data_IF_572078416154
#
_entry.id   IF_572078416154
#
_cell.length_a   1.000
_cell.length_b   1.000
_cell.length_c   1.000
_cell.angle_alpha   90.00
_cell.angle_beta   90.00
_cell.angle_gamma   90.00
#
_symmetry.space_group_name_H-M   'P 1'
#
loop_
_entity.id
_entity.type
_entity.pdbx_description
1 polymer ?
#
# COMPACT_ATOMS: atom_id res chain seq x y z
N UNK A 1 -14.20 6.16 -26.76
CA UNK A 1 -14.42 6.72 -25.38
C UNK A 1 -14.73 5.37 -24.35
N UNK A 2 -14.05 5.37 -23.45
CA UNK A 2 -14.53 4.31 -21.92
C UNK A 2 -15.76 5.85 -21.20
N UNK A 3 -16.29 4.55 -20.11
CA UNK A 3 -17.62 5.47 -18.97
C UNK A 3 -16.72 5.55 -18.62
N UNK A 4 -15.88 4.74 -17.27
CA UNK A 4 -14.52 4.75 -16.59
C UNK A 4 -13.33 4.82 -16.90
N UNK A 5 -12.16 5.11 -16.50
CA UNK A 5 -11.10 4.59 -16.61
C UNK A 5 -10.14 5.17 -15.31
N UNK A 6 -9.90 3.83 -14.97
CA UNK A 6 -9.42 3.42 -13.61
C UNK A 6 -7.41 3.21 -13.78
N UNK A 7 -7.18 3.81 -12.60
CA UNK A 7 -5.79 4.02 -12.68
C UNK A 7 -5.59 3.18 -11.29
N UNK A 8 -4.16 2.20 -12.11
CA UNK A 8 -3.36 1.64 -10.76
C UNK A 8 -4.58 0.42 -10.92
N UNK A 9 -3.48 -0.93 -11.07
CA UNK A 9 -3.82 -1.89 -11.22
C UNK A 9 -4.07 -3.13 -10.14
N UNK A 10 -3.82 -2.68 -8.71
CA UNK A 10 -3.68 -3.07 -7.49
C UNK A 10 -5.27 -3.87 -7.14
N UNK A 11 -5.59 -4.53 -5.58
CA UNK A 11 -6.58 -4.94 -5.55
C UNK A 11 -7.55 -3.82 -5.23
N UNK A 12 -7.51 -2.49 -4.52
CA UNK A 12 -8.43 -1.68 -5.37
C UNK A 12 -8.78 -1.14 -6.63
N UNK A 13 -7.99 -1.24 -7.61
CA UNK A 13 -7.97 -0.83 -8.86
C UNK A 13 -8.77 -1.80 -9.63
N UNK A 14 -8.47 -3.01 -9.65
CA UNK A 14 -8.89 -4.50 -9.73
C UNK A 14 -10.58 -4.60 -9.33
N UNK A 15 -10.93 -4.38 -7.75
CA UNK A 15 -12.35 -4.44 -7.35
C UNK A 15 -13.22 -3.26 -8.35
N UNK A 16 -12.14 -2.22 -8.13
CA UNK A 16 -13.15 -0.89 -8.67
C UNK A 16 -13.86 -0.79 -9.92
N UNK A 17 -12.91 -1.38 -11.02
CA UNK A 17 -13.24 -2.56 -12.60
C UNK A 17 -14.18 -3.08 -12.47
N UNK A 18 -13.94 -4.34 -11.81
CA UNK A 18 -14.70 -5.36 -11.73
C UNK A 18 -16.09 -4.67 -11.55
N UNK A 19 -16.67 -3.57 -10.37
CA UNK A 19 -18.17 -3.07 -9.69
C UNK A 19 -18.33 -2.74 -10.88
N UNK A 20 -17.37 -1.45 -11.45
CA UNK A 20 -18.25 -1.12 -12.78
C UNK A 20 -18.92 -1.54 -13.70
N UNK A 21 -17.78 -2.59 -13.87
CA UNK A 21 -18.00 -3.24 -15.29
C UNK A 21 -19.40 -4.33 -15.04
N UNK A 22 -19.87 -5.09 -13.92
CA UNK A 22 -20.41 -5.54 -13.81
C UNK A 22 -21.90 -4.02 -13.52
N UNK A 23 -21.80 -2.88 -13.50
CA UNK A 23 -22.91 -2.10 -13.52
C UNK A 23 -23.07 -2.17 -14.87
N UNK A 24 -22.70 -2.50 -16.03
CA UNK A 24 -22.34 -2.43 -17.44
C UNK A 24 -21.91 -0.80 -18.33
N UNK A 25 -20.76 -1.01 -17.17
CA UNK A 25 -19.59 0.24 -18.07
C UNK A 25 -18.98 -0.09 -18.77
N UNK A 26 -18.74 0.24 -19.84
CA UNK A 26 -17.00 0.43 -20.72
C UNK A 26 -16.16 0.85 -19.58
N UNK A 27 -14.90 -0.10 -19.43
CA UNK A 27 -14.20 0.26 -18.62
C UNK A 27 -12.71 0.01 -18.93
N UNK A 28 -11.53 1.01 -19.03
CA UNK A 28 -10.15 0.77 -19.18
C UNK A 28 -9.41 0.85 -17.81
N UNK A 29 -8.59 -0.20 -17.56
CA UNK A 29 -7.65 -0.22 -16.18
C UNK A 29 -6.40 -0.01 -16.77
N UNK A 30 -5.92 0.86 -16.28
CA UNK A 30 -3.71 1.34 -16.39
C UNK A 30 -3.48 0.61 -15.17
N UNK A 31 -2.13 0.26 -15.89
CA UNK A 31 -0.92 -0.26 -14.91
C UNK A 31 0.26 0.33 -15.23
N UNK A 32 1.38 1.31 -14.43
CA UNK A 32 2.35 1.58 -14.93
C UNK A 32 3.05 0.52 -14.96
N UNK A 33 3.46 -0.57 -14.21
CA UNK A 33 4.30 -1.56 -13.58
C UNK A 33 3.22 -3.37 -13.78
N UNK A 34 3.20 -3.97 -13.07
CA UNK A 34 2.66 -5.05 -12.99
C UNK A 34 1.38 -5.05 -12.70
N UNK A 35 0.10 -5.90 -12.71
CA UNK A 35 -0.92 -6.33 -12.30
C UNK A 35 -1.17 -6.60 -10.76
N UNK A 36 -2.02 -6.05 -9.51
CA UNK A 36 -1.73 -6.74 -8.33
C UNK A 36 -1.06 -5.73 -7.44
N UNK A 37 -0.40 -4.98 -7.68
CA UNK A 37 0.33 -4.03 -7.11
C UNK A 37 1.06 -4.69 -5.95
N UNK A 38 0.94 -4.08 -4.70
CA UNK A 38 2.03 -4.75 -3.69
C UNK A 38 1.45 -6.21 -3.10
N UNK A 39 0.41 -6.52 -3.18
CA UNK A 39 0.30 -7.63 -3.05
C UNK A 39 0.64 -8.78 -3.64
N UNK A 40 0.97 -8.59 -5.23
CA UNK A 40 1.54 -9.52 -5.89
C UNK A 40 2.98 -10.27 -5.40
N UNK A 41 3.75 -9.06 -4.70
CA UNK A 41 4.94 -9.49 -3.78
C UNK A 41 5.02 -10.58 -2.80
N UNK A 42 3.74 -10.31 -2.22
CA UNK A 42 3.95 -11.04 -1.04
C UNK A 42 3.49 -12.47 -1.43
N UNK A 43 5.14 -13.24 -0.51
CA UNK A 43 5.23 -14.64 -0.44
C UNK A 43 4.05 -15.57 0.09
N UNK A 44 3.08 -14.86 0.19
CA UNK A 44 1.71 -15.99 1.46
C UNK A 44 0.85 -14.51 1.97
N UNK A 45 -0.44 -14.85 1.90
CA UNK A 45 -1.54 -14.22 2.26
C UNK A 45 -2.17 -15.34 3.05
N UNK A 46 -2.62 -14.90 4.52
CA UNK A 46 -3.13 -15.72 5.38
C UNK A 46 -4.45 -14.32 5.78
N UNK A 47 -4.27 -13.53 5.76
CA UNK A 47 -5.46 -12.35 6.42
C UNK A 47 -6.25 -11.45 4.97
N UNK A 48 -6.61 -12.48 4.36
CA UNK A 48 -7.73 -12.21 3.09
C UNK A 48 -8.79 -13.26 3.48
N UNK A 49 -9.85 -12.28 3.76
CA UNK A 49 -11.25 -13.56 3.84
C UNK A 49 -11.50 -14.40 2.72
N UNK A 50 -11.63 -15.14 2.97
CA UNK A 50 -12.77 -16.64 1.90
C UNK A 50 -11.37 -17.42 1.64
N UNK A 51 -9.80 -17.23 1.43
CA UNK A 51 -8.76 -17.96 1.84
C UNK A 51 -8.05 -17.62 2.99
N UNK A 52 -8.11 -19.47 3.22
CA UNK A 52 -6.99 -19.94 4.34
C UNK A 52 -5.39 -19.43 4.47
N UNK A 53 -4.93 -19.47 3.33
CA UNK A 53 -3.30 -19.52 2.31
C UNK A 53 -3.31 -19.47 1.60
N UNK A 54 -2.88 -18.02 0.32
CA UNK A 54 -2.89 -18.30 -0.83
C UNK A 54 -1.62 -16.93 -1.24
N UNK A 55 -0.86 -17.86 -1.60
CA UNK A 55 0.10 -16.96 -2.62
C UNK A 55 -0.35 -15.79 -3.17
N UNK A 56 0.65 -14.59 -2.93
CA UNK A 56 -0.31 -13.57 -3.17
C UNK A 56 -0.15 -12.80 -4.81
N UNK A 57 0.86 -13.35 -5.23
CA UNK A 57 1.00 -13.25 -7.14
C UNK A 57 -0.52 -14.48 -7.37
N UNK A 58 -0.93 -15.11 -6.94
CA UNK A 58 -1.83 -16.02 -7.50
C UNK A 58 -3.64 -15.13 -7.14
N UNK A 59 -3.68 -14.57 -6.04
CA UNK A 59 -4.57 -13.87 -5.60
C UNK A 59 -4.85 -12.34 -6.43
N UNK A 60 -3.76 -12.48 -6.97
CA UNK A 60 -3.75 -11.14 -7.53
C UNK A 60 -3.78 -11.49 -8.92
N UNK A 61 -3.44 -12.48 -9.22
CA UNK A 61 -4.45 -12.95 -10.77
C UNK A 61 -5.50 -13.56 -10.99
N UNK A 62 -6.01 -13.78 -9.56
CA UNK A 62 -7.50 -14.37 -9.59
C UNK A 62 -8.31 -13.31 -9.92
N UNK A 63 -7.30 -11.94 -8.50
CA UNK A 63 -8.88 -10.91 -9.24
C UNK A 63 -8.54 -9.97 -10.24
N UNK A 64 -7.64 -10.04 -11.20
CA UNK A 64 -7.48 -9.47 -12.60
C UNK A 64 -8.56 -10.64 -13.58
N UNK A 65 -7.85 -11.80 -13.58
CA UNK A 65 -8.91 -12.86 -14.49
C UNK A 65 -10.48 -12.40 -14.03
N UNK A 66 -10.96 -12.21 -12.93
CA UNK A 66 -12.42 -11.92 -12.61
C UNK A 66 -12.28 -10.65 -13.34
N UNK A 67 -11.96 -9.36 -13.09
CA UNK A 67 -12.14 -8.31 -13.88
C UNK A 67 -12.22 -8.30 -15.32
N UNK A 68 -11.56 -9.11 -16.16
CA UNK A 68 -11.37 -9.51 -17.71
C UNK A 68 -12.37 -9.82 -17.67
N UNK A 69 -13.09 -11.20 -17.17
CA UNK A 69 -13.80 -12.25 -17.39
C UNK A 69 -15.21 -11.33 -17.36
N UNK A 70 -15.37 -9.94 -16.54
CA UNK A 70 -16.54 -8.74 -17.01
C UNK A 70 -16.28 -8.14 -17.74
N UNK A 71 -14.72 -8.22 -19.12
CA UNK A 71 -15.40 -7.22 -20.15
C UNK A 71 -14.59 -5.95 -19.80
N UNK A 72 -13.75 -5.72 -19.03
CA UNK A 72 -12.67 -5.06 -18.26
C UNK A 72 -11.55 -5.25 -19.37
N UNK A 73 -11.36 -4.08 -20.36
CA UNK A 73 -10.21 -3.69 -21.19
C UNK A 73 -9.10 -3.31 -20.59
N UNK A 74 -7.65 -3.59 -20.71
CA UNK A 74 -6.56 -3.02 -19.98
C UNK A 74 -5.33 -2.79 -20.27
N UNK A 75 -4.89 -1.57 -20.36
CA UNK A 75 -3.48 -1.30 -21.38
C UNK A 75 -2.53 -1.38 -19.98
N UNK A 76 -1.09 -0.72 -20.59
CA UNK A 76 -0.01 -0.39 -19.60
C UNK A 76 0.15 1.38 -19.40
N UNK A 77 0.84 1.69 -18.57
CA UNK A 77 1.49 2.54 -18.75
C UNK A 77 1.00 4.17 -17.76
N UNK A 78 2.14 5.17 -17.15
CA UNK A 78 2.42 5.78 -16.19
C UNK A 78 0.93 7.01 -16.48
N UNK A 79 0.01 6.99 -15.86
CA UNK A 79 -1.28 7.74 -16.33
C UNK A 79 -1.11 9.03 -15.84
N UNK A 80 -1.30 9.97 -16.43
CA UNK A 80 -2.16 11.20 -16.33
C UNK A 80 -3.33 11.62 -16.40
N UNK A 81 -3.78 12.87 -15.48
CA UNK A 81 -5.34 12.95 -16.28
C UNK A 81 -5.23 14.85 -16.54
N UNK A 82 -5.72 14.76 -17.46
CA UNK A 82 -6.65 16.10 -17.89
C UNK A 82 -8.15 15.92 -17.99
N UNK A 83 -9.00 17.52 -17.37
CA UNK A 83 -10.30 17.41 -17.40
C UNK A 83 -10.63 18.32 -18.64
N UNK A 84 -11.45 17.90 -19.25
CA UNK A 84 -12.25 18.09 -20.37
C UNK A 84 -13.49 18.96 -20.34
N UNK A 85 -14.16 19.44 -21.63
CA UNK A 85 -15.63 19.94 -21.26
C UNK A 85 -16.71 18.99 -20.61
N UNK A 86 -15.78 17.73 -21.31
CA UNK A 86 -17.43 16.70 -20.79
C UNK A 86 -16.98 15.58 -20.20
N UNK A 87 -15.87 15.68 -19.57
CA UNK A 87 -15.35 14.45 -18.98
C UNK A 87 -13.66 15.02 -18.66
N UNK A 88 -13.08 13.78 -18.71
CA UNK A 88 -11.70 13.92 -18.73
C UNK A 88 -11.10 12.81 -19.93
N UNK A 89 -9.85 13.17 -19.86
CA UNK A 89 -8.55 12.58 -20.87
C UNK A 89 -7.54 11.86 -19.97
N UNK A 90 -7.62 11.25 -20.35
CA UNK A 90 -6.36 10.11 -19.35
C UNK A 90 -5.14 9.57 -20.44
N UNK A 91 -4.26 10.25 -20.29
CA UNK A 91 -3.03 9.71 -21.31
C UNK A 91 -2.48 9.31 -20.38
N UNK A 92 -1.64 8.20 -21.30
CA UNK A 92 0.25 7.55 -21.21
C UNK A 92 0.99 7.46 -22.08
N UNK A 93 1.95 7.32 -21.93
CA UNK A 93 3.24 7.16 -23.10
C UNK A 93 2.86 6.16 -23.89
N UNK A 94 1.77 5.58 -24.06
CA UNK A 94 1.36 4.27 -24.96
C UNK A 94 -0.09 4.78 -25.49
N UNK A 95 -0.71 5.64 -25.50
CA UNK A 95 -2.19 5.87 -25.71
C UNK A 95 -3.24 6.99 -24.68
N UNK A 96 -4.45 7.43 -25.11
CA UNK A 96 -5.25 8.44 -25.02
C UNK A 96 -6.16 7.64 -25.00
N UNK A 97 -7.03 7.97 -23.66
CA UNK A 97 -8.20 7.54 -23.54
C UNK A 97 -9.26 8.54 -22.90
N UNK A 98 -10.81 8.90 -23.59
CA UNK A 98 -11.57 9.56 -23.20
C UNK A 98 -12.51 9.28 -22.52
N UNK A 99 -12.50 9.43 -21.39
CA UNK A 99 -13.60 8.92 -20.50
C UNK A 99 -14.67 9.84 -19.63
N UNK A 100 -16.06 9.42 -18.99
CA UNK A 100 -16.73 10.03 -18.08
C UNK A 100 -16.13 10.66 -16.58
N UNK A 101 -15.48 9.37 -16.28
CA UNK A 101 -15.22 9.09 -15.06
C UNK A 101 -13.82 8.60 -14.96
N UNK A 102 -12.84 8.92 -13.58
CA UNK A 102 -11.81 8.31 -13.35
C UNK A 102 -11.92 7.97 -11.60
N UNK A 103 -11.16 6.78 -11.57
CA UNK A 103 -11.02 5.99 -10.53
C UNK A 103 -9.35 6.30 -10.01
N UNK A 104 -8.95 6.64 -9.18
CA UNK A 104 -7.40 6.47 -8.62
C UNK A 104 -7.30 5.51 -7.74
N UNK A 105 -6.37 4.66 -8.16
CA UNK A 105 -5.78 3.59 -7.05
C UNK A 105 -4.84 3.17 -7.24
N UNK A 106 -3.86 4.26 -7.34
CA UNK A 106 -2.01 4.34 -7.67
C UNK A 106 -1.61 3.48 -5.97
N UNK A 107 -2.18 3.40 -4.97
CA UNK A 107 -1.25 2.78 -4.00
C UNK A 107 -0.57 3.54 -3.49
N UNK A 108 0.40 2.58 -2.66
CA UNK A 108 1.58 3.24 -2.17
C UNK A 108 2.69 2.70 -2.51
N UNK A 109 3.70 2.86 -1.83
CA UNK A 109 4.79 2.08 -1.89
C UNK A 109 5.61 2.91 -0.45
N UNK A 110 6.55 1.45 -0.08
CA UNK A 110 7.76 1.28 1.31
C UNK A 110 8.32 2.21 0.96
N UNK A 111 9.17 2.99 2.34
CA UNK A 111 10.46 3.64 1.79
C UNK A 111 11.40 2.46 2.40
N UNK A 112 12.19 2.06 1.68
CA UNK A 112 13.46 1.21 1.50
C UNK A 112 14.34 1.94 2.58
N UNK A 113 15.27 1.38 3.66
CA UNK A 113 16.73 1.48 4.29
C UNK A 113 17.63 1.49 2.73
N UNK A 114 17.70 1.16 1.67
CA UNK A 114 18.52 1.47 0.45
C UNK A 114 20.00 0.68 0.76
N UNK A 115 19.31 -0.65 1.69
CA UNK A 115 20.69 -1.73 2.31
C UNK A 115 21.15 -2.60 0.77
N UNK A 116 21.63 -2.94 0.93
CA UNK A 116 22.61 -3.92 -0.34
C UNK A 116 21.13 -5.39 -0.20
N UNK A 117 21.61 -6.00 0.82
CA UNK A 117 20.35 -7.02 0.83
C UNK A 117 18.74 -7.13 0.80
N UNK A 118 18.57 -5.79 1.24
CA UNK A 118 16.86 -4.96 1.97
C UNK A 118 16.20 -5.60 0.93
N UNK A 119 16.53 -5.78 -0.56
CA UNK A 119 15.46 -5.72 -1.95
C UNK A 119 15.69 -7.38 -2.57
N UNK A 120 16.66 -8.64 -1.95
CA UNK A 120 17.27 -9.21 -2.20
C UNK A 120 16.40 -10.34 -1.02
N UNK A 121 16.34 -9.80 0.02
CA UNK A 121 15.24 -10.43 1.47
C UNK A 121 14.26 -10.42 1.57
N UNK A 122 13.62 -9.01 0.72
CA UNK A 122 12.36 -9.02 0.95
C UNK A 122 11.30 -10.53 0.55
N UNK A 123 10.34 -10.48 1.60
CA UNK A 123 9.66 -11.53 1.72
C UNK A 123 10.18 -12.51 2.71
N UNK A 124 11.86 -13.03 2.56
CA UNK A 124 11.76 -13.79 3.71
C UNK A 124 13.00 -13.13 4.81
N UNK A 125 12.16 -12.21 5.64
CA UNK A 125 12.64 -11.72 6.79
C UNK A 125 12.63 -10.35 6.28
N UNK A 126 13.09 -9.97 5.64
CA UNK A 126 12.90 -8.04 4.96
C UNK A 126 11.09 -7.48 5.00
N UNK A 127 10.82 -7.50 6.12
CA UNK A 127 9.24 -7.42 5.66
C UNK A 127 8.57 -5.63 6.15
N UNK A 128 7.51 -5.34 5.24
CA UNK A 128 6.98 -3.77 5.75
C UNK A 128 5.73 -3.72 6.26
N UNK A 129 5.41 -5.11 6.72
CA UNK A 129 4.08 -5.19 7.24
C UNK A 129 3.61 -5.82 8.35
N UNK A 130 3.95 -5.51 9.80
CA UNK A 130 3.57 -6.27 10.77
C UNK A 130 2.16 -6.89 11.21
N UNK A 131 1.46 -6.45 11.01
CA UNK A 131 0.28 -7.64 10.66
C UNK A 131 -0.01 -8.43 9.66
N UNK A 132 0.81 -7.93 8.50
CA UNK A 132 0.58 -9.06 7.52
C UNK A 132 1.61 -10.39 7.38
N UNK A 133 3.04 -9.90 8.31
CA UNK A 133 3.82 -10.79 8.07
C UNK A 133 4.60 -11.35 9.51
N UNK A 134 3.92 -10.88 11.09
CA UNK A 134 4.36 -10.98 12.49
C UNK A 134 3.70 -12.73 12.11
N UNK A 135 3.05 -13.04 11.86
CA UNK A 135 2.62 -14.31 12.58
C UNK A 135 3.29 -15.59 11.86
N UNK A 136 4.45 -15.61 11.15
CA UNK A 136 5.67 -16.32 10.37
C UNK A 136 6.23 -16.16 10.94
N UNK A 137 6.79 -15.32 12.12
CA UNK A 137 7.85 -14.84 13.25
C UNK A 137 7.27 -15.36 14.59
N UNK A 138 6.49 -16.04 14.51
CA UNK A 138 6.53 -16.38 15.93
C UNK A 138 7.48 -17.39 16.68
N UNK A 139 7.06 -16.82 18.19
CA UNK A 139 8.25 -17.22 19.09
C UNK A 139 9.85 -16.55 18.29
N UNK A 140 9.96 -16.28 17.64
CA UNK A 140 11.79 -15.34 17.14
C UNK A 140 11.95 -14.35 17.67
N UNK A 141 12.92 -13.83 17.36
CA UNK A 141 13.77 -12.63 17.54
C UNK A 141 13.70 -11.96 16.45
N UNK A 142 13.08 -10.91 16.35
CA UNK A 142 12.72 -9.82 15.31
C UNK A 142 13.01 -8.31 15.82
N UNK A 143 13.50 -7.43 14.72
CA UNK A 143 13.80 -6.12 15.13
C UNK A 143 12.84 -5.02 14.16
N UNK A 144 12.52 -4.72 14.61
CA UNK A 144 11.80 -3.08 13.98
C UNK A 144 12.60 -1.78 13.67
N UNK A 145 12.60 -1.29 12.80
CA UNK A 145 13.15 0.13 12.13
C UNK A 145 12.37 0.78 12.32
N UNK A 146 12.43 2.42 12.71
CA UNK A 146 11.57 3.22 12.20
C UNK A 146 11.22 4.27 14.08
N UNK A 147 10.97 5.08 13.35
CA UNK A 147 10.78 6.70 15.16
C UNK A 147 9.57 6.59 14.60
N UNK A 148 8.82 6.66 14.32
CA UNK A 148 6.94 6.80 14.07
C UNK A 148 6.09 6.15 14.59
N UNK A 149 4.87 6.66 14.88
CA UNK A 149 3.79 5.84 15.10
C UNK A 149 3.82 4.46 14.81
N UNK A 150 3.92 4.02 13.23
CA UNK A 150 4.07 2.67 12.43
C UNK A 150 4.96 1.66 13.46
N UNK A 151 6.52 2.59 13.84
CA UNK A 151 7.16 1.68 14.07
C UNK A 151 6.84 1.18 15.55
N UNK A 152 6.29 1.98 16.57
CA UNK A 152 5.81 1.88 17.87
C UNK A 152 4.63 0.99 17.98
N UNK A 153 3.73 0.88 16.82
CA UNK A 153 2.62 0.18 16.79
C UNK A 153 3.14 -1.63 16.08
N UNK A 154 3.94 -1.53 15.19
CA UNK A 154 4.64 -2.54 14.93
C UNK A 154 5.46 -3.46 15.71
N UNK A 155 6.03 -2.58 16.56
CA UNK A 155 6.92 -2.97 17.83
C UNK A 155 6.10 -3.72 19.05
N UNK A 156 5.16 -3.15 19.32
CA UNK A 156 3.72 -3.35 20.28
C UNK A 156 3.63 -5.03 19.78
N UNK A 157 3.13 -4.67 18.04
CA UNK A 157 2.05 -5.75 17.87
C UNK A 157 3.12 -7.14 17.97
N UNK A 158 4.07 -6.79 17.57
CA UNK A 158 5.07 -7.72 17.17
C UNK A 158 5.29 -8.51 18.68
N UNK A 159 5.78 -7.89 19.64
CA UNK A 159 5.73 -8.28 21.47
C UNK A 159 4.85 -9.05 21.75
N UNK A 160 3.64 -9.23 20.98
CA UNK A 160 2.76 -10.31 21.80
C UNK A 160 2.78 -11.62 21.01
N UNK A 161 3.54 -11.87 20.06
CA UNK A 161 3.71 -12.90 18.97
C UNK A 161 5.06 -13.18 18.95
N UNK A 162 5.99 -12.17 18.85
CA UNK A 162 7.53 -13.06 18.86
C UNK A 162 8.53 -13.03 20.50
N UNK A 163 9.44 -13.66 20.24
CA UNK A 163 9.85 -13.92 21.70
C UNK A 163 10.75 -12.62 22.18
N UNK A 164 11.03 -11.80 21.04
CA UNK A 164 11.80 -10.85 21.28
C UNK A 164 12.01 -9.52 20.27
N UNK A 165 11.64 -8.54 20.46
CA UNK A 165 11.71 -7.23 19.55
C UNK A 165 12.54 -6.54 19.73
N UNK A 166 13.78 -6.21 18.84
CA UNK A 166 14.45 -5.16 19.13
C UNK A 166 13.99 -3.86 18.44
N UNK A 167 13.76 -2.41 18.73
CA UNK A 167 13.31 -1.57 17.94
C UNK A 167 14.77 -0.37 17.80
N UNK A 168 14.41 -0.39 16.82
CA UNK A 168 15.50 0.36 16.50
C UNK A 168 15.48 1.89 16.02
N UNK A 169 15.88 3.07 16.72
CA UNK A 169 15.27 4.22 16.26
C UNK A 169 16.96 5.27 16.23
N UNK A 170 16.96 6.07 14.81
CA UNK A 170 17.44 7.10 14.89
C UNK A 170 18.08 8.06 15.64
N UNK A 171 17.19 8.78 16.76
CA UNK A 171 16.71 9.50 17.84
C UNK A 171 16.63 9.08 19.17
N UNK A 172 17.29 9.56 20.25
CA UNK A 172 16.80 9.12 21.29
C UNK A 172 15.34 9.57 21.90
N UNK A 173 14.69 9.60 21.22
CA UNK A 173 12.98 9.39 21.16
C UNK A 173 11.99 8.67 19.77
N UNK A 174 10.78 8.63 20.16
CA UNK A 174 9.39 8.22 19.28
C UNK A 174 8.99 9.87 19.13
N UNK A 175 9.15 9.71 17.89
CA UNK A 175 8.24 10.58 17.19
C UNK A 175 6.56 9.83 16.79
N UNK A 176 5.87 9.59 17.76
CA UNK A 176 4.60 8.91 18.15
C UNK A 176 4.14 9.45 19.20
N UNK A 177 2.31 8.97 19.79
CA UNK A 177 1.39 9.30 20.45
C UNK A 177 2.30 8.90 21.29
N UNK A 178 2.43 10.13 22.90
CA UNK A 178 2.76 9.64 24.21
C UNK A 178 2.34 7.83 25.01
N UNK A 179 1.47 7.64 24.41
CA UNK A 179 0.73 6.43 25.35
C UNK A 179 1.52 4.97 24.52
N UNK A 180 1.81 5.29 23.07
CA UNK A 180 2.76 4.24 22.81
C UNK A 180 3.88 4.56 23.12
N UNK A 181 4.82 5.33 23.46
CA UNK A 181 5.98 5.49 23.88
C UNK A 181 6.00 4.96 25.44
N UNK A 182 4.97 5.07 26.18
CA UNK A 182 4.84 4.37 27.40
C UNK A 182 4.58 3.24 27.60
N UNK A 183 3.97 2.30 27.02
CA UNK A 183 3.53 1.20 26.31
C UNK A 183 5.02 0.01 25.86
N UNK A 184 5.79 0.91 25.44
CA UNK A 184 7.08 0.19 24.71
C UNK A 184 7.62 0.14 25.95
N UNK A 185 7.77 1.47 26.57
CA UNK A 185 8.78 1.52 27.78
C UNK A 185 8.42 0.26 28.68
N UNK A 186 7.22 0.01 28.70
CA UNK A 186 6.84 -0.53 29.59
C UNK A 186 6.60 -2.27 29.09
N UNK A 187 7.05 -3.15 28.47
CA UNK A 187 6.94 -3.75 27.57
C UNK A 187 8.24 -4.32 27.77
N UNK A 188 8.59 -5.95 28.29
CA UNK A 188 10.28 -6.46 28.75
C UNK A 188 10.34 -7.62 27.72
N UNK A 189 9.14 -7.39 26.52
CA UNK A 189 9.92 -8.31 25.12
C UNK A 189 10.11 -7.53 24.36
N UNK A 190 10.34 -5.76 24.67
CA UNK A 190 10.49 -4.95 23.64
C UNK A 190 12.04 -4.13 23.71
N UNK A 191 13.02 -4.13 23.80
CA UNK A 191 14.62 -3.65 23.54
C UNK A 191 14.30 -2.46 22.85
N UNK A 192 14.34 -1.57 23.23
CA UNK A 192 14.59 -0.23 22.75
C UNK A 192 16.27 0.38 22.47
N UNK A 193 16.65 0.15 21.54
CA UNK A 193 17.67 0.64 21.22
C UNK A 193 17.67 2.47 20.21
N UNK A 194 18.48 3.11 20.94
CA UNK A 194 18.61 5.04 20.83
C UNK A 194 19.74 4.80 19.69
N UNK A 195 19.66 5.94 19.13
CA UNK A 195 20.50 6.83 18.13
C UNK A 195 21.63 5.79 17.22
N UNK A 196 20.77 4.66 17.00
CA UNK A 196 21.30 3.81 16.05
C UNK A 196 20.57 3.96 14.43
N UNK A 197 21.98 3.48 13.82
CA UNK A 197 20.97 2.80 12.38
C UNK A 197 21.66 1.48 11.76
N UNK A 198 20.64 1.14 11.50
CA UNK A 198 20.91 -0.56 10.76
C UNK A 198 21.45 -0.23 9.37
N UNK A 199 22.59 -0.52 9.70
CA UNK A 199 23.55 -0.39 7.86
C UNK A 199 23.94 -1.72 7.14
N UNK A 200 23.43 -2.56 7.72
CA UNK A 200 23.45 -4.01 6.62
C UNK A 200 22.61 -5.08 7.44
N UNK A 201 22.08 -5.80 6.39
CA UNK A 201 20.96 -6.50 6.45
C UNK A 201 21.62 -8.48 6.23
N UNK A 202 21.84 -8.93 7.28
CA UNK A 202 23.15 -10.30 6.87
C UNK A 202 21.79 -11.32 6.87
N UNK A 203 22.23 -12.42 5.84
CA UNK A 203 21.67 -13.72 5.19
C UNK A 203 22.24 -13.34 3.71
N UNK A 204 21.92 -14.59 3.33
CA UNK A 204 21.79 -15.25 1.82
C UNK A 204 20.51 -15.63 1.32
N UNK A 205 20.05 -16.62 2.07
CA UNK A 205 18.43 -16.63 1.10
C UNK A 205 17.35 -16.20 2.26
N UNK A 206 17.47 -15.75 3.31
CA UNK A 206 16.99 -15.36 4.78
C UNK A 206 17.59 -14.60 5.68
N UNK A 207 16.59 -13.57 5.91
CA UNK A 207 17.69 -12.87 7.15
C UNK A 207 18.27 -13.71 8.39
N UNK A 208 19.86 -13.43 8.41
CA UNK A 208 19.91 -14.10 10.09
C UNK A 208 20.48 -12.87 10.73
N UNK A 209 20.66 -11.84 10.51
CA UNK A 209 20.92 -10.82 11.82
C UNK A 209 20.64 -9.40 11.13
N UNK A 210 21.33 -8.41 11.60
CA UNK A 210 21.13 -6.80 11.13
C UNK A 210 22.83 -6.62 11.93
N UNK A 211 23.52 -5.41 11.04
CA UNK A 211 24.53 -4.87 11.29
C UNK A 211 23.70 -3.11 11.95
N UNK A 212 24.13 -2.84 13.14
CA UNK A 212 24.06 -1.66 13.33
C UNK A 212 24.69 -0.63 13.83
N UNK A 213 24.84 0.64 13.47
CA UNK A 213 26.12 1.82 13.51
C UNK A 213 25.10 2.80 14.49
N UNK A 214 26.09 2.95 15.47
CA UNK A 214 25.45 4.18 16.95
C UNK A 214 26.45 5.58 16.27
N UNK A 215 25.71 7.00 17.25
CA UNK A 215 26.32 7.99 16.44
C UNK A 215 27.76 7.80 16.59
N UNK A 216 28.69 7.10 17.59
CA UNK A 216 30.02 7.17 17.94
C UNK A 216 30.67 6.15 16.44
N UNK A 217 29.85 5.42 15.67
CA UNK A 217 30.46 4.53 14.99
C UNK A 217 31.00 3.07 15.13
N UNK A 218 30.28 3.10 16.62
CA UNK A 218 30.75 1.10 17.07
C UNK A 218 29.50 0.96 16.19
N UNK A 219 29.85 -0.40 15.92
CA UNK A 219 29.40 -1.32 14.97
C UNK A 219 28.56 -2.22 16.24
N UNK A 220 27.20 -2.80 15.95
CA UNK A 220 27.08 -4.13 16.81
C UNK A 220 26.07 -5.34 16.01
N UNK A 221 26.34 -6.27 15.89
CA UNK A 221 25.63 -7.17 15.28
C UNK A 221 24.45 -8.16 16.67
N UNK A 222 23.33 -8.11 15.48
CA UNK A 222 22.51 -8.85 16.36
C UNK A 222 21.70 -9.59 15.24
N UNK A 223 21.64 -10.93 15.85
CA UNK A 223 21.42 -12.15 15.19
C UNK A 223 19.16 -12.18 15.39
N UNK A 224 18.89 -11.87 14.19
CA UNK A 224 17.19 -12.01 14.17
C UNK A 224 16.86 -12.63 12.62
N UNK A 225 15.56 -13.15 13.17
CA UNK A 225 15.23 -13.63 12.09
C UNK A 225 13.97 -12.90 11.10
N UNK A 226 14.12 -11.98 11.33
CA UNK A 226 13.01 -11.08 10.39
C UNK A 226 13.72 -9.36 10.81
N UNK A 227 13.28 -8.44 9.95
CA UNK A 227 13.79 -6.88 9.90
C UNK A 227 12.33 -5.78 9.40
N UNK A 228 11.76 -5.36 10.35
CA UNK A 228 10.22 -4.74 10.07
C UNK A 228 10.54 -3.48 9.78
N UNK A 229 10.39 -2.98 8.45
CA UNK A 229 10.71 -1.74 8.05
C UNK A 229 9.87 -0.94 8.19
N UNK A 230 9.97 -0.12 8.98
CA UNK A 230 8.68 1.10 9.50
C UNK A 230 9.35 2.62 9.25
N UNK A 231 10.14 2.84 8.19
CA UNK A 231 10.33 4.22 7.81
C UNK A 231 9.40 4.93 7.02
N UNK A 232 8.47 4.79 6.93
CA UNK A 232 7.32 5.67 6.14
C UNK A 232 7.03 4.94 4.78
N UNK A 233 5.98 5.40 4.42
CA UNK A 233 5.24 4.88 2.91
C UNK A 233 5.17 6.45 2.02
N UNK A 234 5.07 6.03 0.48
CA UNK A 234 4.92 7.20 -0.51
C UNK A 234 3.96 6.69 -1.55
N UNK A 235 2.61 7.96 -1.21
CA UNK A 235 1.94 7.77 -2.00
C UNK A 235 2.54 8.41 -3.61
N UNK A 236 1.75 7.53 -4.88
CA UNK A 236 2.24 7.94 -6.30
C UNK A 236 1.51 9.16 -6.41
N UNK A 237 1.05 10.15 -6.20
CA UNK A 237 -0.22 10.72 -6.56
C UNK A 237 0.40 12.35 -7.06
N UNK A 238 1.50 12.93 -7.27
CA UNK A 238 1.77 14.16 -7.65
C UNK A 238 1.68 14.67 -8.77
N UNK A 239 1.51 13.41 -9.89
CA UNK A 239 0.97 13.82 -11.30
C UNK A 239 -1.17 13.83 -11.51
N UNK A 240 -1.52 13.88 -10.01
CA UNK A 240 -2.96 14.04 -10.07
C UNK A 240 -3.06 15.47 -9.32
N UNK A 241 -2.12 15.94 -9.06
CA UNK A 241 -2.39 16.76 -7.59
C UNK A 241 -2.82 18.78 -8.59
N UNK A 242 -2.83 18.40 -10.33
CA UNK A 242 -3.59 19.55 -10.61
C UNK A 242 -5.19 18.98 -11.18
N UNK A 243 -6.05 17.77 -10.81
CA UNK A 243 -7.07 17.28 -10.39
C UNK A 243 -7.72 17.24 -9.36
N UNK A 244 -7.07 16.78 -8.31
CA UNK A 244 -7.36 16.62 -7.17
C UNK A 244 -6.56 17.30 -5.81
N UNK A 245 -7.53 17.39 -4.25
CA UNK A 245 -6.40 17.84 -3.20
C UNK A 245 -5.68 16.89 -2.59
N UNK A 246 -4.53 16.83 -2.66
CA UNK A 246 -3.41 16.22 -1.35
C UNK A 246 -3.34 16.94 -0.43
N UNK A 247 -3.32 15.79 0.36
CA UNK A 247 -2.68 16.11 1.77
C UNK A 247 -1.43 16.44 1.73
N UNK A 248 -0.62 17.17 3.56
CA UNK A 248 1.08 17.28 3.25
C UNK A 248 1.53 16.50 2.98
N UNK A 249 0.82 15.31 3.21
CA UNK A 249 1.49 13.94 2.52
C UNK A 249 2.14 13.29 1.55
N UNK A 250 1.07 14.21 0.61
CA UNK A 250 0.54 13.79 -0.84
C UNK A 250 -0.45 12.26 -1.43
N UNK A 251 -1.29 12.20 -0.02
CA UNK A 251 -2.50 11.34 0.18
C UNK A 251 -3.60 12.19 -0.79
N UNK A 252 -4.39 11.18 -1.13
CA UNK A 252 -5.44 12.38 -2.18
C UNK A 252 -6.56 12.07 -0.58
N UNK A 253 -6.99 13.84 -0.69
CA UNK A 253 -8.31 13.73 0.73
C UNK A 253 -9.67 13.24 0.12
N UNK A 254 -9.46 12.38 0.67
CA UNK A 254 -11.11 11.91 0.32
C UNK A 254 -11.20 10.55 1.63
N UNK A 255 -12.99 10.78 1.89
CA UNK A 255 -13.45 9.91 2.99
C UNK A 255 -14.03 8.45 2.93
N UNK A 256 -14.69 7.86 3.87
CA UNK A 256 -14.87 6.49 3.18
C UNK A 256 -16.40 6.22 1.99
N UNK A 257 -16.70 7.32 1.49
CA UNK A 257 -17.31 7.35 0.11
C UNK A 257 -16.29 7.44 -0.96
N UNK A 258 -15.27 7.37 -1.04
CA UNK A 258 -14.46 7.29 -1.65
C UNK A 258 -14.16 8.91 -2.54
N UNK A 259 -14.92 9.66 -2.60
CA UNK A 259 -14.97 10.82 -3.14
C UNK A 259 -14.52 12.03 -3.84
N UNK A 260 -13.35 12.41 -4.24
CA UNK A 260 -12.35 13.46 -4.12
C UNK A 260 -13.03 14.91 -4.00
N UNK A 261 -12.03 15.84 -4.29
CA UNK A 261 -12.25 17.07 -3.98
C UNK A 261 -12.72 17.81 -6.24
N UNK A 262 -12.65 16.74 -7.37
CA UNK A 262 -13.00 16.92 -8.19
C UNK A 262 -14.37 15.85 -8.66
N UNK A 263 -15.34 16.62 -9.17
CA UNK A 263 -16.61 15.99 -9.82
C UNK A 263 -16.46 14.92 -10.66
N UNK A 264 -16.68 14.06 -10.49
CA UNK A 264 -16.40 12.39 -11.20
C UNK A 264 -14.91 11.42 -11.39
N UNK A 265 -14.39 12.11 -10.28
CA UNK A 265 -13.16 11.97 -9.98
C UNK A 265 -13.18 10.93 -8.89
N UNK A 266 -12.74 9.82 -8.43
CA UNK A 266 -12.93 9.04 -7.52
C UNK A 266 -11.71 8.38 -6.93
N UNK A 267 -11.38 8.11 -5.55
CA UNK A 267 -10.58 7.67 -5.61
C UNK A 267 -10.40 6.26 -4.65
N UNK A 268 -9.44 5.07 -4.28
CA UNK A 268 -9.47 3.99 -3.91
C UNK A 268 -8.35 3.43 -3.34
N UNK A 269 -8.40 2.80 -1.97
CA UNK A 269 -6.76 2.22 -1.53
C UNK A 269 -5.84 2.96 -0.97
N UNK A 270 -5.02 2.61 -1.16
CA UNK A 270 -3.79 3.15 0.00
C UNK A 270 -3.11 4.51 -0.50
N UNK A 271 -3.75 5.12 -1.81
CA UNK A 271 -3.03 6.28 -2.17
C UNK A 271 -4.15 7.27 -1.71
N UNK A 272 -5.48 7.01 -0.66
CA UNK A 272 -6.14 8.32 0.16
C UNK A 272 -5.61 8.33 1.39
N UNK A 273 -6.34 9.14 2.12
CA UNK A 273 -6.38 9.51 3.28
C UNK A 273 -7.24 8.36 4.01
N UNK A 274 -6.18 7.77 5.05
CA UNK A 274 -7.45 6.57 5.47
C UNK A 274 -6.28 6.11 7.00
N UNK A 275 -6.77 5.37 7.71
CA UNK A 275 -5.71 4.98 9.01
C UNK A 275 -5.68 3.54 8.78
N UNK A 276 -6.07 2.57 7.83
CA UNK A 276 -6.01 1.43 7.83
C UNK A 276 -5.56 1.25 6.23
N UNK A 277 -4.39 0.52 5.66
CA UNK A 277 -3.95 0.18 4.95
C UNK A 277 -3.88 -1.53 4.70
N UNK A 278 -4.93 -2.30 3.94
CA UNK A 278 -4.57 -3.89 3.97
C UNK A 278 -5.74 -3.68 2.60
N UNK A 279 -5.19 -5.20 2.15
CA UNK A 279 -5.83 -5.97 1.03
C UNK A 279 -7.20 -5.58 0.81
N UNK A 280 -7.68 -6.14 2.18
CA UNK A 280 -9.82 -6.07 2.44
C UNK A 280 -9.98 -4.57 2.39
N UNK A 281 -9.37 -3.81 3.10
CA UNK A 281 -9.99 -2.15 3.08
C UNK A 281 -9.96 -1.56 1.37
N UNK A 282 -8.72 -1.62 1.05
CA UNK A 282 -8.51 -1.64 -0.73
C UNK A 282 -9.63 -2.01 -1.65
N UNK A 283 -9.89 -3.52 -1.51
CA UNK A 283 -10.94 -3.87 -1.83
C UNK A 283 -12.40 -3.24 -1.79
N UNK A 284 -12.38 -3.01 0.00
CA UNK A 284 -13.81 -2.40 0.11
C UNK A 284 -13.71 -0.88 -0.61
N UNK A 285 -12.45 -0.44 -0.46
CA UNK A 285 -12.82 1.09 -1.01
C UNK A 285 -12.91 0.96 -2.52
N UNK A 286 -12.43 -0.01 -3.76
CA UNK A 286 -12.88 -0.03 -4.67
C UNK A 286 -14.12 -0.64 -5.16
N UNK A 287 -14.69 -1.34 -4.71
CA UNK A 287 -15.71 -1.37 -4.18
C UNK A 287 -17.17 -0.20 -4.65
N UNK A 288 -16.90 0.52 -3.47
CA UNK A 288 -17.68 2.13 -3.31
C UNK A 288 -17.00 2.76 -4.32
N UNK A 289 -15.85 2.99 -4.31
CA UNK A 289 -15.51 3.63 -5.58
C UNK A 289 -16.01 3.64 -7.29
N UNK A 290 -16.05 2.20 -7.45
CA UNK A 290 -16.40 1.52 -8.78
C UNK A 290 -17.79 1.78 -9.17
N UNK A 291 -18.26 1.65 -7.82
CA UNK A 291 -19.65 1.49 -7.93
C UNK A 291 -20.24 3.25 -7.72
N UNK A 292 -19.68 3.98 -7.17
CA UNK A 292 -19.80 5.46 -7.18
C UNK A 292 -19.55 6.13 -8.57
N UNK A 293 -18.57 5.86 -9.25
CA UNK A 293 -18.15 6.23 -10.37
C UNK A 293 -19.20 5.77 -11.48
N UNK A 294 -20.06 4.28 -11.36
CA UNK A 294 -20.70 3.87 -12.38
C UNK A 294 -21.85 4.79 -11.91
N UNK A 295 -22.74 4.97 -11.23
CA UNK A 295 -23.72 5.57 -10.85
C UNK A 295 -23.46 7.30 -11.22
N UNK A 296 -22.44 8.11 -11.28
CA UNK A 296 -22.08 8.81 -11.70
C UNK A 296 -22.21 9.22 -12.91
N UNK A 297 -21.88 8.48 -13.79
CA UNK A 297 -21.78 8.58 -15.04
C UNK A 297 -23.34 8.17 -15.25
N UNK A 298 -23.72 7.19 -14.84
CA UNK A 298 -25.50 7.37 -15.25
C UNK A 298 -26.60 8.56 -15.28
N UNK A 299 -25.95 9.13 -14.10
CA UNK A 299 -26.96 10.25 -14.07
C UNK A 299 -26.50 11.69 -14.62
N UNK A 300 -24.73 11.54 -15.50
CA UNK A 300 -24.70 11.96 -16.71
C UNK A 300 -25.75 12.05 -17.66
N UNK A 301 -26.40 11.12 -17.85
CA UNK A 301 -26.63 10.07 -19.03
C UNK A 301 -28.66 10.82 -19.05
N UNK A 302 -28.95 10.78 -17.46
CA UNK A 302 -30.33 11.18 -17.66
C UNK A 302 -30.36 12.99 -17.93
N UNK A 303 -29.22 13.61 -17.20
CA UNK A 303 -29.51 15.36 -17.19
C UNK A 303 -29.45 15.75 -18.82
N UNK A 304 -28.83 14.37 -20.05
CA UNK A 304 -28.68 14.99 -21.16
C UNK A 304 -29.72 14.15 -22.52
N UNK A 305 -31.02 14.16 -21.49
CA UNK A 305 -32.47 13.16 -21.87
C UNK A 305 -33.19 14.29 -21.50
#
# INVERSE_FOLDING_TARGET
MYDIVVIGGGPAGLTASLYAARAGKKVMLLEANAFGGQIATAPRVENYPSVKEIAGAELANNMFEQAVSHGVEFDMGTAKIDKTATGFTVTTEYGSYDCLSVVISTGVSHKKLGLSNEEKLAGNGVCYCAVCDGAFYKDKPVCVVGDGNSAAQFALYLAEICSEVSLFTMFDRLFCDRELTQRIVANSKINWVQNVTVSDILGESKVEGVVCRDSDGAITYLDVDAVFVAIGQVPHNDGFSNVVKLDDKGYIVAGENCVTSCEGVFVAGDCRTKSVRQCTTAVGDGAVAGFSAAMYVDALGKKNK
#
